data_IF_771944144844
#
_entry.id   IF_771944144844
#
_cell.length_a   1.000
_cell.length_b   1.000
_cell.length_c   1.000
_cell.angle_alpha   90.00
_cell.angle_beta   90.00
_cell.angle_gamma   90.00
#
_symmetry.space_group_name_H-M   'P 1'
#
loop_
_entity.id
_entity.type
_entity.pdbx_description
1 polymer ?
#
# COMPACT_ATOMS: atom_id res chain seq x y z
N UNK A 1 -49.91 -21.23 23.51
CA UNK A 1 -50.37 -20.72 22.42
C UNK A 1 -49.82 -18.73 22.14
N UNK A 2 -49.52 -19.26 21.26
CA UNK A 2 -49.34 -17.40 20.72
C UNK A 2 -49.67 -16.84 20.72
N UNK A 3 -49.82 -15.24 20.48
CA UNK A 3 -48.83 -14.09 19.96
C UNK A 3 -49.46 -13.12 20.67
N UNK A 4 -48.15 -11.74 20.24
CA UNK A 4 -48.81 -10.49 19.65
C UNK A 4 -48.34 -9.56 20.57
N UNK A 5 -48.02 -8.80 20.15
CA UNK A 5 -47.32 -7.37 20.07
C UNK A 5 -46.21 -6.82 21.41
N UNK A 6 -44.91 -7.25 21.04
CA UNK A 6 -44.03 -6.37 21.42
C UNK A 6 -42.81 -6.00 19.66
N UNK A 7 -43.67 -5.06 18.65
CA UNK A 7 -42.89 -5.29 17.32
C UNK A 7 -42.29 -3.66 17.57
N UNK A 8 -41.73 -2.63 18.50
CA UNK A 8 -41.32 -1.71 18.49
C UNK A 8 -39.63 -2.23 18.86
N UNK A 9 -39.19 -2.92 19.41
CA UNK A 9 -38.07 -2.65 19.19
C UNK A 9 -36.78 -3.65 18.43
N UNK A 10 -37.69 -4.07 17.33
CA UNK A 10 -36.74 -4.72 16.42
C UNK A 10 -36.56 -3.85 14.90
N UNK A 11 -37.58 -2.97 14.94
CA UNK A 11 -37.33 -1.97 13.73
C UNK A 11 -36.15 -0.78 13.94
N UNK A 12 -35.82 -0.46 14.34
CA UNK A 12 -34.93 0.41 14.22
C UNK A 12 -33.57 -0.13 13.88
N UNK A 13 -32.97 -1.51 14.31
CA UNK A 13 -32.01 -2.15 13.99
C UNK A 13 -32.24 -2.56 12.44
N UNK A 14 -33.38 -2.80 12.24
CA UNK A 14 -33.41 -3.25 10.87
C UNK A 14 -33.31 -2.27 9.35
N UNK A 15 -33.44 -0.88 9.79
CA UNK A 15 -33.76 0.02 9.11
C UNK A 15 -32.49 0.76 8.82
N UNK A 16 -31.26 0.40 9.46
CA UNK A 16 -29.91 0.95 9.31
C UNK A 16 -29.34 -0.35 7.90
N UNK A 17 -29.96 -1.50 7.76
CA UNK A 17 -29.49 -2.25 6.65
C UNK A 17 -30.22 -2.32 5.31
N UNK A 18 -31.09 -1.51 4.83
CA UNK A 18 -32.09 -1.26 3.98
C UNK A 18 -31.68 -0.09 2.77
N UNK A 19 -30.87 0.61 3.93
CA UNK A 19 -30.10 1.93 3.00
C UNK A 19 -28.78 1.18 2.42
N UNK A 20 -29.22 0.91 1.22
CA UNK A 20 -28.02 0.27 0.32
C UNK A 20 -26.63 1.37 0.56
N UNK A 21 -25.81 0.10 0.87
CA UNK A 21 -24.26 0.68 1.43
C UNK A 21 -23.78 1.88 0.73
N UNK A 22 -24.44 1.88 -0.66
CA UNK A 22 -23.39 3.23 -1.37
C UNK A 22 -24.38 4.73 -1.17
N UNK A 23 -25.66 4.64 -0.56
CA UNK A 23 -26.24 6.09 -0.36
C UNK A 23 -25.93 6.97 1.13
N UNK A 24 -25.95 6.31 2.12
CA UNK A 24 -24.48 6.67 2.77
C UNK A 24 -23.20 7.45 2.12
N UNK A 25 -22.90 7.36 1.03
CA UNK A 25 -21.83 8.02 0.11
C UNK A 25 -22.09 8.95 -0.87
N UNK A 26 -23.29 9.03 -0.92
CA UNK A 26 -23.49 9.73 -2.22
C UNK A 26 -23.79 10.94 -2.35
N UNK A 27 -23.75 11.67 -1.25
CA UNK A 27 -23.93 12.87 -0.72
C UNK A 27 -23.54 13.45 0.28
N UNK A 28 -22.15 13.60 0.87
CA UNK A 28 -21.10 13.48 1.73
C UNK A 28 -20.60 15.25 2.05
N UNK A 29 -21.06 15.62 3.09
CA UNK A 29 -21.14 17.00 3.53
C UNK A 29 -19.49 17.18 4.28
N UNK A 30 -18.37 17.53 3.24
CA UNK A 30 -16.98 17.74 4.08
C UNK A 30 -17.10 18.08 5.60
N UNK A 31 -17.58 19.31 5.73
CA UNK A 31 -17.53 19.59 7.28
C UNK A 31 -17.81 18.53 8.48
N UNK A 32 -19.22 18.09 7.60
CA UNK A 32 -19.90 17.52 8.98
C UNK A 32 -18.78 16.37 9.26
N UNK A 33 -18.11 15.36 7.83
CA UNK A 33 -17.09 14.09 8.13
C UNK A 33 -16.08 14.72 8.75
N UNK A 34 -15.11 16.01 8.12
CA UNK A 34 -14.23 16.91 9.42
C UNK A 34 -14.53 16.83 10.90
N UNK A 35 -15.59 17.37 10.95
CA UNK A 35 -16.54 17.24 12.40
C UNK A 35 -16.05 15.77 13.20
N UNK A 36 -16.72 15.10 12.37
CA UNK A 36 -16.71 13.69 12.71
C UNK A 36 -15.46 12.74 13.13
N UNK A 37 -14.28 13.45 12.48
CA UNK A 37 -13.07 12.91 12.59
C UNK A 37 -12.00 13.64 13.76
N UNK A 38 -12.74 14.07 15.04
CA UNK A 38 -12.78 14.83 16.30
C UNK A 38 -13.05 13.86 16.94
N UNK A 39 -13.39 12.82 16.76
CA UNK A 39 -13.54 11.35 17.39
C UNK A 39 -12.40 10.78 17.47
N UNK A 40 -11.21 11.24 16.77
CA UNK A 40 -10.00 9.97 16.90
C UNK A 40 -9.43 10.79 17.86
N UNK A 41 -9.90 11.68 18.50
CA UNK A 41 -9.45 12.22 19.81
C UNK A 41 -9.93 11.60 20.97
N UNK A 42 -11.06 11.05 20.84
CA UNK A 42 -11.34 10.31 22.39
C UNK A 42 -9.73 9.38 22.49
N UNK A 43 -10.05 9.22 24.05
CA UNK A 43 -9.41 8.24 25.07
C UNK A 43 -9.78 6.68 24.89
N UNK A 44 -11.03 6.59 24.18
CA UNK A 44 -11.74 5.08 23.98
C UNK A 44 -12.06 5.16 22.71
N UNK A 45 -11.40 4.18 21.67
CA UNK A 45 -11.54 4.14 20.34
C UNK A 45 -12.63 3.17 19.65
N UNK A 46 -13.46 3.45 19.03
CA UNK A 46 -14.37 2.54 18.73
C UNK A 46 -13.90 2.07 17.28
N UNK A 47 -13.07 1.12 16.94
CA UNK A 47 -12.75 0.89 15.77
C UNK A 47 -13.76 0.72 14.52
N UNK A 48 -14.69 0.31 14.54
CA UNK A 48 -16.20 0.30 13.38
C UNK A 48 -16.65 1.20 13.30
N UNK A 49 -16.63 2.21 14.10
CA UNK A 49 -17.01 4.08 13.96
C UNK A 49 -15.94 4.56 13.22
N UNK A 50 -14.57 4.34 13.47
CA UNK A 50 -13.36 4.88 13.37
C UNK A 50 -12.88 4.38 11.53
N UNK A 51 -13.16 3.21 11.51
CA UNK A 51 -13.14 2.52 10.10
C UNK A 51 -14.23 3.33 8.91
N UNK A 52 -15.41 3.92 9.42
CA UNK A 52 -16.65 4.26 8.64
C UNK A 52 -16.44 5.73 8.46
N UNK A 53 -15.82 6.76 9.53
CA UNK A 53 -15.12 7.98 9.10
C UNK A 53 -14.36 8.14 8.21
N UNK A 54 -13.21 7.01 8.32
CA UNK A 54 -12.01 6.97 7.41
C UNK A 54 -12.78 6.67 5.72
N UNK A 55 -13.69 5.65 5.68
CA UNK A 55 -14.39 5.77 4.75
C UNK A 55 -15.11 6.75 4.12
N UNK A 56 -15.46 7.71 5.02
CA UNK A 56 -16.08 9.39 4.36
C UNK A 56 -14.82 9.95 4.13
N UNK A 57 -13.56 9.96 4.49
CA UNK A 57 -12.62 10.73 3.97
C UNK A 57 -12.17 10.47 2.57
N UNK A 58 -12.12 8.51 2.82
CA UNK A 58 -11.99 8.57 1.64
C UNK A 58 -12.76 9.17 0.09
N UNK A 59 -13.97 8.61 0.70
CA UNK A 59 -14.71 8.96 -0.83
C UNK A 59 -14.55 10.51 -0.74
N UNK A 60 -14.59 11.33 -0.02
CA UNK A 60 -14.93 12.97 0.12
C UNK A 60 -13.58 13.16 -0.91
N UNK A 61 -11.84 12.83 -0.69
CA UNK A 61 -11.12 12.79 -1.51
C UNK A 61 -11.02 12.66 -2.46
N UNK A 62 -11.85 11.68 -3.37
CA UNK A 62 -12.08 11.41 -4.84
C UNK A 62 -13.44 12.45 -5.04
N UNK A 63 -14.26 12.94 -4.56
CA UNK A 63 -15.26 13.96 -5.36
C UNK A 63 -14.64 15.45 -5.74
N UNK A 64 -15.16 16.10 -6.49
CA UNK A 64 -14.95 17.11 -7.18
C UNK A 64 -14.53 18.28 -6.60
N UNK A 65 -15.39 18.58 -4.53
CA UNK A 65 -14.82 19.76 -3.85
C UNK A 65 -13.54 18.52 -3.03
N UNK A 66 -12.35 19.33 -3.05
CA UNK A 66 -11.16 18.84 -2.75
C UNK A 66 -10.70 19.40 -1.25
N UNK A 67 -10.21 18.70 -0.72
CA UNK A 67 -10.04 18.86 1.00
C UNK A 67 -8.83 20.21 0.81
N UNK A 68 -8.97 21.22 1.46
CA UNK A 68 -7.91 22.00 1.60
C UNK A 68 -6.32 21.87 1.89
N UNK A 69 -5.55 21.96 2.23
CA UNK A 69 -3.88 21.92 2.82
C UNK A 69 -4.69 21.36 4.46
N UNK A 70 -4.72 22.89 4.72
CA UNK A 70 -4.63 22.89 6.38
C UNK A 70 -5.95 21.80 6.63
N UNK A 71 -7.06 21.33 6.16
CA UNK A 71 -8.31 20.53 6.46
C UNK A 71 -7.42 19.18 6.53
N UNK A 72 -6.55 19.12 5.66
CA UNK A 72 -6.25 17.55 5.08
C UNK A 72 -5.21 17.07 6.43
N UNK A 73 -4.48 18.35 6.46
CA UNK A 73 -3.44 17.61 7.54
C UNK A 73 -4.29 18.03 8.62
N UNK A 74 -5.13 18.73 9.08
CA UNK A 74 -5.64 18.35 10.42
C UNK A 74 -6.34 17.01 10.88
N UNK A 75 -7.11 16.88 9.48
CA UNK A 75 -7.53 15.46 9.65
C UNK A 75 -6.41 14.16 9.52
N UNK A 76 -5.28 14.20 9.04
CA UNK A 76 -4.55 13.67 8.73
C UNK A 76 -3.50 13.70 10.07
N UNK A 77 -3.28 14.45 11.55
CA UNK A 77 -2.83 14.46 12.34
C UNK A 77 -4.16 13.73 13.48
N UNK A 78 -5.12 14.22 13.50
CA UNK A 78 -6.47 13.78 14.01
C UNK A 78 -6.20 11.90 13.47
N UNK A 79 -6.08 11.52 12.68
CA UNK A 79 -5.82 9.95 12.88
C UNK A 79 -4.72 9.35 12.89
N UNK A 80 -3.39 10.00 13.21
CA UNK A 80 -2.41 8.94 14.11
C UNK A 80 -2.41 9.40 15.22
N UNK A 81 -3.73 9.20 15.49
CA UNK A 81 -4.52 8.53 17.71
C UNK A 81 -4.56 6.88 17.10
N UNK A 82 -5.18 7.34 16.02
CA UNK A 82 -5.41 5.31 15.51
C UNK A 82 -4.87 4.29 15.45
N UNK A 83 -3.40 4.52 15.08
CA UNK A 83 -2.48 3.98 15.64
C UNK A 83 -2.49 3.05 17.05
N UNK A 84 -3.00 3.89 18.02
CA UNK A 84 -2.79 3.04 19.36
C UNK A 84 -3.68 2.04 19.20
N UNK A 85 -5.39 1.66 18.22
CA UNK A 85 -5.70 0.70 18.04
C UNK A 85 -5.34 -0.24 17.45
N UNK A 86 -5.59 -2.41 18.00
CA UNK A 86 -4.53 -3.07 17.71
C UNK A 86 -5.83 -3.81 16.41
N UNK A 87 -6.98 -3.00 16.38
CA UNK A 87 -7.80 -3.40 15.41
C UNK A 87 -7.64 -3.41 13.68
N UNK A 88 -7.51 -4.50 13.40
CA UNK A 88 -6.87 -5.08 12.06
C UNK A 88 -7.58 -4.62 11.12
N UNK A 89 -8.76 -4.18 10.82
CA UNK A 89 -9.74 -3.33 9.90
C UNK A 89 -9.65 -1.99 9.71
N UNK A 90 -9.15 -1.30 11.16
CA UNK A 90 -8.97 -0.11 11.29
C UNK A 90 -8.06 0.25 10.66
N UNK A 91 -6.20 -1.14 11.83
CA UNK A 91 -5.49 -0.25 10.80
C UNK A 91 -4.75 -0.43 9.17
N UNK A 92 -5.80 -1.29 8.43
CA UNK A 92 -5.89 -1.52 7.06
C UNK A 92 -6.44 -0.38 6.67
N UNK A 93 -6.93 0.21 7.04
CA UNK A 93 -8.20 1.66 6.44
C UNK A 93 -7.40 2.96 6.68
N UNK A 94 -6.67 2.92 7.59
CA UNK A 94 -5.48 4.04 7.89
C UNK A 94 -4.64 4.49 7.16
N UNK A 95 -3.59 3.04 6.81
CA UNK A 95 -3.22 2.78 5.96
C UNK A 95 -3.08 3.11 4.53
N UNK A 96 -4.64 3.22 4.28
CA UNK A 96 -5.08 3.50 2.70
C UNK A 96 -5.07 4.76 2.95
N UNK A 97 -6.13 6.02 3.40
CA UNK A 97 -6.02 7.10 4.08
C UNK A 97 -4.83 7.87 4.19
N UNK A 98 -3.61 7.04 4.80
CA UNK A 98 -2.40 7.60 4.78
C UNK A 98 -2.09 8.01 3.52
N UNK A 99 -1.81 6.92 2.94
CA UNK A 99 -1.64 7.09 1.06
C UNK A 99 -2.23 8.39 0.15
N UNK A 100 -3.38 8.14 0.79
CA UNK A 100 -4.22 9.00 -0.28
C UNK A 100 -4.16 10.79 0.11
N UNK A 101 -3.83 10.52 1.42
CA UNK A 101 -4.02 12.14 2.51
C UNK A 101 -2.72 12.66 2.22
N UNK A 102 -1.87 12.14 1.98
CA UNK A 102 0.09 12.00 1.76
C UNK A 102 0.16 13.39 0.61
N UNK A 103 -0.75 13.14 -0.21
CA UNK A 103 -0.55 13.78 -1.47
C UNK A 103 -1.24 15.24 -1.36
N UNK A 104 -1.72 15.66 -0.20
CA UNK A 104 -2.44 16.61 0.05
C UNK A 104 -1.69 17.72 1.57
N UNK A 105 -1.65 16.95 2.24
CA UNK A 105 -1.40 17.20 3.22
C UNK A 105 0.25 17.42 3.89
N UNK A 106 0.49 18.32 4.99
CA UNK A 106 1.80 18.23 5.23
C UNK A 106 2.34 17.45 6.31
N UNK A 107 3.62 17.61 6.45
CA UNK A 107 3.94 16.82 7.70
C UNK A 107 3.87 15.21 7.98
N UNK A 108 3.84 15.40 6.84
CA UNK A 108 3.32 13.18 6.77
C UNK A 108 3.91 12.36 7.33
N UNK A 109 5.45 12.82 7.73
CA UNK A 109 6.12 12.24 8.53
C UNK A 109 6.39 11.94 9.84
N UNK A 110 5.27 12.56 10.19
CA UNK A 110 5.06 12.15 12.23
C UNK A 110 4.52 10.80 11.97
N UNK A 111 3.96 9.82 10.75
CA UNK A 111 3.77 8.40 10.92
C UNK A 111 4.49 7.67 10.88
N UNK A 112 5.96 8.29 10.40
CA UNK A 112 7.36 7.17 9.87
C UNK A 112 7.49 5.68 10.73
N UNK A 113 7.60 6.43 11.85
CA UNK A 113 8.18 5.61 13.77
C UNK A 113 7.14 4.49 13.67
N UNK A 114 5.36 4.77 13.50
CA UNK A 114 4.31 4.39 13.50
C UNK A 114 4.79 3.11 12.46
N UNK A 115 4.23 3.18 11.48
CA UNK A 115 4.90 2.20 10.30
C UNK A 115 6.14 1.81 10.04
N UNK A 116 7.00 2.40 10.71
CA UNK A 116 8.26 1.32 10.45
C UNK A 116 8.09 0.24 11.62
N UNK A 117 7.52 0.65 13.08
CA UNK A 117 7.15 -0.30 14.11
C UNK A 117 6.67 -1.49 13.16
N UNK A 118 5.28 -1.50 12.79
CA UNK A 118 4.51 -1.93 11.84
C UNK A 118 5.03 -2.81 11.19
N UNK A 119 5.54 -2.59 10.18
CA UNK A 119 6.56 -2.94 9.04
C UNK A 119 7.67 -4.23 9.62
N UNK A 120 8.11 -4.06 10.93
CA UNK A 120 9.14 -4.93 11.60
C UNK A 120 8.54 -5.84 12.82
N UNK A 121 6.83 -5.55 13.03
CA UNK A 121 6.39 -6.06 13.93
C UNK A 121 6.11 -7.18 13.90
N UNK A 122 5.38 -8.25 14.78
CA UNK A 122 4.90 -9.39 14.59
C UNK A 122 3.58 -9.72 14.08
N UNK A 123 2.79 -9.04 13.95
CA UNK A 123 1.85 -9.12 12.86
C UNK A 123 2.06 -9.17 11.63
N UNK A 124 2.14 -10.22 11.13
CA UNK A 124 2.35 -10.39 9.49
C UNK A 124 1.51 -9.65 8.54
N UNK A 125 0.09 -9.58 9.44
CA UNK A 125 -1.18 -8.84 8.41
C UNK A 125 -0.94 -7.45 8.06
N UNK A 126 0.20 -6.50 9.05
CA UNK A 126 0.45 -5.37 9.00
C UNK A 126 1.51 -5.05 8.08
N UNK A 127 2.77 -6.27 7.96
CA UNK A 127 3.79 -5.40 7.82
C UNK A 127 3.50 -5.29 6.12
N UNK A 128 3.18 -5.56 5.35
CA UNK A 128 3.13 -5.46 3.85
C UNK A 128 2.34 -4.30 3.74
N UNK A 129 0.91 -4.35 4.35
CA UNK A 129 0.20 -2.85 4.14
C UNK A 129 1.70 -1.35 4.62
N UNK A 130 1.88 -1.86 5.72
CA UNK A 130 2.70 -0.86 6.70
C UNK A 130 3.72 -0.14 5.22
N UNK A 131 4.52 -1.12 4.83
CA UNK A 131 5.94 -0.84 4.01
C UNK A 131 5.03 0.15 2.48
N UNK A 132 3.79 -0.30 2.38
CA UNK A 132 3.36 0.36 1.10
C UNK A 132 2.84 1.93 1.32
N UNK A 133 2.39 1.82 2.54
CA UNK A 133 2.79 3.10 3.08
C UNK A 133 3.38 4.18 3.25
N UNK A 134 4.26 3.72 4.39
CA UNK A 134 5.72 4.03 4.39
C UNK A 134 6.15 4.53 3.12
N UNK A 135 6.72 3.92 1.98
CA UNK A 135 7.24 3.88 0.98
C UNK A 135 6.50 4.72 0.03
N UNK A 136 5.38 5.26 0.30
CA UNK A 136 4.49 6.81 -0.15
C UNK A 136 4.87 7.61 -0.08
N UNK A 137 5.58 7.64 1.37
CA UNK A 137 5.61 9.04 2.37
C UNK A 137 6.70 9.78 2.25
N UNK A 138 7.50 8.24 1.87
CA UNK A 138 9.30 9.03 2.07
C UNK A 138 9.90 8.96 0.87
N UNK A 139 11.11 10.07 1.42
CA UNK A 139 12.10 11.02 0.28
C UNK A 139 12.99 9.95 0.13
N UNK A 140 14.09 10.65 -0.40
CA UNK A 140 15.39 9.58 -0.60
C UNK A 140 15.95 9.11 0.71
N UNK A 141 16.20 10.30 1.76
CA UNK A 141 16.84 10.38 2.70
C UNK A 141 16.54 9.55 3.79
N UNK A 142 14.72 9.35 3.52
CA UNK A 142 14.26 8.48 4.71
C UNK A 142 14.16 7.15 4.15
N UNK A 143 14.30 7.03 2.73
CA UNK A 143 14.88 5.65 2.38
C UNK A 143 15.54 5.14 2.45
N UNK A 144 16.81 5.74 2.95
CA UNK A 144 18.09 5.36 3.32
C UNK A 144 18.09 4.62 4.86
N UNK A 145 17.60 5.90 5.94
CA UNK A 145 17.72 5.08 7.33
C UNK A 145 16.85 3.97 6.92
N UNK A 146 15.83 3.71 6.10
CA UNK A 146 14.93 2.33 6.04
C UNK A 146 15.44 1.05 5.24
N UNK A 147 16.35 1.56 4.38
CA UNK A 147 16.85 0.11 2.69
C UNK A 147 16.67 -0.87 3.91
N UNK A 148 17.49 -1.10 5.27
CA UNK A 148 18.14 -2.52 5.64
C UNK A 148 16.83 -3.13 6.06
N UNK A 149 16.13 -2.52 6.74
CA UNK A 149 14.61 -3.17 6.76
C UNK A 149 13.84 -3.64 5.59
N UNK A 150 13.94 -2.87 4.73
CA UNK A 150 12.88 -3.21 3.38
C UNK A 150 13.65 -4.44 2.22
N UNK A 151 15.30 -4.56 2.95
CA UNK A 151 15.88 -5.22 1.77
C UNK A 151 15.67 -6.54 2.51
N UNK A 152 15.59 -6.78 3.78
CA UNK A 152 15.53 -7.88 4.41
C UNK A 152 13.95 -8.45 4.37
N UNK A 153 12.71 -7.56 4.53
CA UNK A 153 11.41 -7.79 3.65
C UNK A 153 10.89 -8.14 1.94
N UNK A 154 12.29 -7.60 1.40
CA UNK A 154 12.03 -8.69 0.09
C UNK A 154 12.55 -10.04 0.29
N UNK A 155 13.05 -10.69 0.88
CA UNK A 155 13.18 -12.05 0.98
C UNK A 155 12.57 -12.83 2.36
N UNK A 156 11.80 -12.39 2.50
CA UNK A 156 10.56 -12.54 3.60
C UNK A 156 9.93 -13.75 3.60
N UNK A 157 9.82 -14.74 4.56
CA UNK A 157 8.90 -16.15 3.93
C UNK A 157 7.70 -15.53 3.36
N UNK A 158 7.04 -14.65 3.96
CA UNK A 158 5.53 -13.90 3.39
C UNK A 158 5.65 -13.60 2.29
N UNK A 159 4.94 -14.43 1.08
CA UNK A 159 5.01 -13.91 -0.37
C UNK A 159 4.43 -12.04 -0.48
N UNK A 160 3.48 -11.80 0.61
CA UNK A 160 2.42 -10.35 0.45
C UNK A 160 3.82 -9.49 0.87
N UNK A 161 4.40 -10.12 1.89
CA UNK A 161 5.76 -8.76 2.49
C UNK A 161 6.59 -8.45 0.97
N UNK A 162 7.06 -9.49 1.12
CA UNK A 162 8.22 -9.58 -0.40
C UNK A 162 7.45 -8.91 -1.64
N UNK A 163 6.29 -9.48 -1.91
CA UNK A 163 5.54 -8.36 -2.98
C UNK A 163 5.43 -6.76 -2.70
N UNK A 164 4.90 -6.66 -1.49
CA UNK A 164 4.69 -5.46 -0.90
C UNK A 164 6.18 -4.63 -1.38
N UNK A 165 7.22 -4.83 -0.71
CA UNK A 165 8.28 -4.56 -0.98
C UNK A 165 8.78 -4.22 -2.30
N UNK A 166 8.57 -5.17 -3.01
CA UNK A 166 9.10 -5.04 -4.49
C UNK A 166 8.03 -4.22 -5.31
N UNK A 167 6.91 -4.01 -4.99
CA UNK A 167 5.96 -2.97 -5.87
C UNK A 167 6.05 -1.51 -5.19
N UNK A 168 6.67 -1.40 -3.98
CA UNK A 168 7.06 -0.45 -3.48
C UNK A 168 8.24 0.08 -4.12
N UNK A 169 9.19 -0.74 -4.12
CA UNK A 169 10.80 -0.42 -4.70
C UNK A 169 10.30 -0.02 -6.19
N UNK A 170 9.48 -0.24 -7.27
CA UNK A 170 8.71 0.49 -8.44
C UNK A 170 8.98 2.16 -8.00
N UNK A 171 8.00 2.25 -7.41
CA UNK A 171 7.84 3.66 -7.07
C UNK A 171 9.26 4.42 -6.89
N UNK A 172 9.75 3.65 -5.92
CA UNK A 172 11.18 4.20 -5.31
C UNK A 172 12.00 4.59 -6.54
N UNK A 173 12.16 3.51 -7.79
CA UNK A 173 12.85 3.88 -8.56
C UNK A 173 12.63 5.22 -9.09
N UNK A 174 11.61 5.76 -9.26
CA UNK A 174 11.20 7.31 -9.32
C UNK A 174 11.71 8.73 -8.45
N UNK A 175 12.14 7.75 -7.51
CA UNK A 175 12.24 8.79 -6.77
C UNK A 175 13.79 8.96 -6.04
N UNK A 176 14.66 7.51 -5.49
CA UNK A 176 15.44 7.51 -5.65
C UNK A 176 16.58 5.97 -6.35
N UNK A 177 16.56 6.25 -7.62
CA UNK A 177 17.17 5.09 -8.46
C UNK A 177 18.17 4.27 -7.79
N UNK A 178 19.07 5.31 -7.53
CA UNK A 178 20.71 4.81 -6.76
C UNK A 178 20.32 3.97 -5.49
N UNK A 179 19.62 4.11 -4.64
CA UNK A 179 19.31 3.52 -4.00
C UNK A 179 18.79 2.13 -4.46
N UNK A 180 17.83 1.96 -4.87
CA UNK A 180 17.07 0.76 -5.68
C UNK A 180 18.27 -0.21 -6.21
N UNK A 181 18.75 0.53 -6.98
CA UNK A 181 20.04 -0.56 -8.17
C UNK A 181 20.89 -1.05 -6.96
N UNK A 182 21.30 -0.38 -5.82
CA UNK A 182 21.91 -1.77 -4.78
C UNK A 182 21.17 -2.91 -4.37
N UNK A 183 19.89 -3.22 -4.56
CA UNK A 183 19.29 -3.84 -4.01
C UNK A 183 19.38 -5.08 -5.33
N UNK A 184 20.09 -5.11 -5.97
CA UNK A 184 20.00 -6.22 -7.19
C UNK A 184 20.38 -7.80 -6.80
N UNK A 185 20.91 -7.89 -5.98
CA UNK A 185 21.39 -9.46 -4.91
C UNK A 185 19.81 -9.48 -4.56
N UNK A 186 19.27 -8.64 -3.73
CA UNK A 186 17.85 -9.57 -3.04
C UNK A 186 16.86 -9.52 -4.03
N UNK A 187 16.65 -8.61 -4.75
CA UNK A 187 15.95 -8.56 -6.25
C UNK A 187 15.76 -10.07 -7.28
N UNK A 188 17.41 -10.35 -7.49
CA UNK A 188 17.76 -11.37 -7.97
C UNK A 188 17.06 -12.54 -7.13
N UNK A 189 17.40 -12.67 -5.76
CA UNK A 189 16.77 -14.01 -5.14
C UNK A 189 15.80 -13.90 -5.28
N UNK A 190 14.89 -13.55 -4.94
CA UNK A 190 13.57 -13.10 -4.99
C UNK A 190 13.47 -13.23 -6.58
N UNK A 191 13.59 -13.01 -7.47
CA UNK A 191 13.07 -13.57 -8.85
C UNK A 191 13.63 -15.10 -9.30
N UNK A 192 14.58 -15.42 -8.38
CA UNK A 192 15.24 -17.10 -8.78
C UNK A 192 14.24 -17.92 -8.07
N UNK A 193 12.94 -17.69 -7.10
CA UNK A 193 12.49 -18.16 -6.17
C UNK A 193 10.85 -18.43 -6.61
N UNK A 194 10.15 -19.79 -6.30
CA UNK A 194 8.82 -20.20 -7.20
C UNK A 194 7.85 -19.59 -6.75
N UNK A 195 7.90 -18.78 -5.70
CA UNK A 195 6.95 -17.73 -5.51
C UNK A 195 6.07 -16.85 -6.92
N UNK A 196 5.18 -17.52 -7.41
CA UNK A 196 4.39 -16.61 -8.83
C UNK A 196 4.56 -14.93 -8.60
N UNK A 197 3.91 -14.54 -7.67
CA UNK A 197 3.88 -12.97 -8.13
C UNK A 197 5.17 -12.58 -7.46
N UNK A 198 5.69 -12.80 -6.76
CA UNK A 198 7.24 -12.49 -6.14
C UNK A 198 8.36 -12.57 -7.04
N UNK A 199 8.04 -13.53 -7.91
CA UNK A 199 9.23 -13.61 -9.30
C UNK A 199 8.46 -13.01 -10.01
N UNK A 200 7.01 -12.68 -10.18
CA UNK A 200 6.84 -11.74 -11.50
C UNK A 200 7.45 -10.52 -11.21
N UNK A 201 7.32 -9.67 -9.63
CA UNK A 201 7.71 -8.55 -9.49
C UNK A 201 8.70 -8.04 -9.33
N UNK A 202 9.64 -9.27 -9.02
CA UNK A 202 11.12 -9.39 -8.50
C UNK A 202 11.75 -9.20 -9.97
N UNK A 203 11.27 -9.87 -11.04
CA UNK A 203 11.82 -9.89 -12.52
C UNK A 203 11.73 -8.45 -13.32
N UNK A 204 10.68 -7.52 -12.77
CA UNK A 204 10.49 -6.81 -13.80
C UNK A 204 10.83 -5.55 -12.87
N UNK A 205 11.55 -5.48 -11.72
CA UNK A 205 12.43 -4.59 -10.82
C UNK A 205 14.04 -4.94 -11.70
N UNK A 206 14.19 -6.07 -11.44
CA UNK A 206 15.48 -6.70 -12.11
C UNK A 206 15.45 -5.51 -13.57
N UNK A 207 14.98 -6.04 -14.24
CA UNK A 207 14.51 -5.67 -15.57
C UNK A 207 15.06 -3.94 -15.39
N UNK A 208 13.60 -3.39 -14.52
CA UNK A 208 13.76 -1.67 -14.75
C UNK A 208 15.24 -1.64 -14.28
N UNK A 209 15.86 -1.56 -13.01
CA UNK A 209 17.37 -1.66 -12.38
C UNK A 209 18.89 -1.87 -13.51
N UNK A 210 18.34 -2.89 -14.73
CA UNK A 210 19.43 -3.15 -15.59
C UNK A 210 19.05 -2.69 -16.86
N UNK A 211 17.91 -2.07 -17.05
CA UNK A 211 17.40 -1.52 -18.94
C UNK A 211 18.20 -0.20 -19.27
N UNK A 212 19.01 -0.11 -18.51
CA UNK A 212 20.49 1.13 -18.81
C UNK A 212 21.31 0.05 -19.75
N UNK A 213 22.02 -1.43 -19.29
CA UNK A 213 23.15 -1.81 -19.34
C UNK A 213 22.45 -3.02 -20.08
N UNK A 214 22.65 -2.93 -21.48
CA UNK A 214 22.22 -3.98 -22.52
C UNK A 214 22.91 -5.68 -22.42
N UNK A 215 24.06 -5.39 -21.81
CA UNK A 215 25.17 -6.46 -21.09
C UNK A 215 24.30 -7.16 -20.22
N UNK A 216 24.27 -6.23 -19.00
CA UNK A 216 23.40 -6.56 -17.93
C UNK A 216 21.81 -7.54 -18.02
N UNK A 217 21.07 -6.75 -19.34
CA UNK A 217 20.16 -7.43 -19.95
C UNK A 217 19.71 -8.66 -20.31
N UNK A 218 21.31 -8.77 -21.44
CA UNK A 218 21.46 -9.80 -22.09
C UNK A 218 21.80 -11.01 -20.73
N UNK A 219 22.79 -10.78 -20.03
CA UNK A 219 22.95 -11.74 -19.10
C UNK A 219 21.49 -12.09 -17.98
N UNK A 220 20.68 -11.33 -18.17
CA UNK A 220 19.40 -11.28 -17.60
C UNK A 220 18.90 -12.50 -18.23
N UNK A 221 18.28 -12.28 -19.34
CA UNK A 221 17.87 -13.37 -19.78
C UNK A 221 18.13 -14.70 -19.97
N UNK A 222 19.63 -14.43 -20.69
CA UNK A 222 20.31 -15.80 -20.43
C UNK A 222 20.31 -16.90 -19.55
N UNK A 223 20.14 -16.12 -18.08
CA UNK A 223 20.13 -16.73 -16.98
C UNK A 223 18.42 -17.53 -16.55
N UNK A 224 17.61 -16.58 -17.11
CA UNK A 224 16.03 -16.87 -16.51
C UNK A 224 15.36 -17.97 -17.71
N UNK A 225 16.12 -17.77 -18.70
CA UNK A 225 15.66 -18.74 -20.17
C UNK A 225 16.68 -19.99 -19.75
N UNK A 226 17.43 -20.32 -19.29
CA UNK A 226 18.16 -21.57 -18.53
C UNK A 226 17.53 -21.87 -17.73
N UNK A 227 16.81 -21.18 -17.02
CA UNK A 227 16.06 -21.89 -15.19
C UNK A 227 14.83 -21.53 -15.81
N UNK A 228 14.12 -22.36 -15.40
CA UNK A 228 12.44 -22.64 -15.51
C UNK A 228 12.13 -21.52 -14.84
N UNK A 229 11.04 -20.70 -15.22
CA UNK A 229 10.30 -19.76 -14.41
C UNK A 229 9.05 -20.56 -14.01
N UNK A 230 8.73 -20.12 -12.76
CA UNK A 230 7.59 -21.11 -12.15
C UNK A 230 6.06 -19.84 -12.76
N UNK A 231 6.76 -18.54 -12.93
CA UNK A 231 5.38 -17.26 -12.56
C UNK A 231 4.71 -17.70 -14.26
N UNK A 232 3.64 -17.93 -14.99
CA UNK A 232 3.14 -17.15 -16.27
C UNK A 232 2.94 -15.75 -16.69
N UNK A 233 2.82 -15.08 -15.59
CA UNK A 233 3.27 -13.57 -15.60
C UNK A 233 4.59 -13.38 -16.14
N UNK A 234 5.63 -13.78 -15.19
CA UNK A 234 7.19 -13.72 -15.42
C UNK A 234 7.57 -14.31 -16.92
N UNK A 235 6.81 -15.16 -17.66
CA UNK A 235 7.21 -15.39 -18.91
C UNK A 235 6.95 -14.43 -19.76
N UNK A 236 5.29 -14.07 -19.59
CA UNK A 236 4.98 -13.16 -20.47
C UNK A 236 5.66 -12.10 -20.28
N UNK A 237 6.41 -11.12 -19.54
CA UNK A 237 7.39 -9.99 -19.01
C UNK A 237 8.22 -10.43 -19.86
N UNK A 238 9.09 -11.30 -19.87
CA UNK A 238 10.19 -12.19 -20.67
C UNK A 238 10.08 -11.97 -21.68
N UNK A 239 9.11 -12.47 -22.55
CA UNK A 239 8.77 -12.33 -24.08
C UNK A 239 8.87 -11.02 -24.28
N UNK A 240 8.27 -10.06 -23.30
CA UNK A 240 8.21 -8.85 -23.96
C UNK A 240 9.99 -7.72 -23.71
N UNK A 241 10.23 -8.48 -23.02
CA UNK A 241 11.93 -7.88 -22.33
C UNK A 241 12.43 -8.27 -23.26
N UNK A 242 12.42 -9.73 -24.42
CA UNK A 242 13.13 -10.38 -25.47
C UNK A 242 12.72 -9.21 -26.48
N UNK A 243 11.40 -9.42 -26.97
CA UNK A 243 10.79 -8.68 -27.99
C UNK A 243 11.69 -7.33 -28.33
N UNK A 244 11.44 -6.51 -27.09
CA UNK A 244 12.66 -4.99 -27.28
C UNK A 244 13.57 -5.01 -27.22
N UNK A 245 14.51 -6.36 -27.13
CA UNK A 245 15.94 -6.45 -26.92
C UNK A 245 16.16 -6.53 -28.67
N UNK A 246 15.57 -7.41 -29.26
CA UNK A 246 15.73 -7.43 -30.40
C UNK A 246 15.32 -6.83 -31.45
N UNK A 247 14.39 -5.66 -30.98
CA UNK A 247 13.97 -4.62 -32.05
C UNK A 247 15.15 -3.24 -31.69
N UNK A 248 15.79 -3.37 -30.59
CA UNK A 248 17.19 -2.49 -30.15
C UNK A 248 18.29 -2.83 -30.80
N UNK A 249 18.15 -4.19 -31.32
CA UNK A 249 19.12 -5.20 -31.93
C UNK A 249 18.85 -4.44 -33.50
N UNK A 250 17.92 -4.84 -34.15
CA UNK A 250 17.54 -4.63 -35.50
C UNK A 250 17.81 -3.45 -35.92
N UNK A 251 17.75 -2.23 -35.32
CA UNK A 251 17.82 -0.57 -35.45
C UNK A 251 18.94 0.08 -35.35
N UNK A 252 20.29 -0.70 -35.11
CA UNK A 252 21.30 -0.66 -35.03
C UNK A 252 22.19 -1.29 -36.04
#
# INVERSE_FOLDING_TARGET
MASFFDVSSKRKDKKEEEEGYGAVYAKLDKSVVLQEARLFNQTTLNPRKCVHILTKILVILEQSEKLGKVEATDAFFAMTKLFQSNDQNLRRMLYLVIKELSAVADDVIIVTSSLTKDMTGPEIAFRGPAIRALCTITDAAMVQSIERYLKQAVVDKSPAIASAVLTSAYKLMDVCPDIIKRWTNEVQEAASGSRIMVQYHALGLLYLIRQSDRLAVTKMIQKFTRSTLRSPYAYCLMIRIVAKQLDEDGDS
#
